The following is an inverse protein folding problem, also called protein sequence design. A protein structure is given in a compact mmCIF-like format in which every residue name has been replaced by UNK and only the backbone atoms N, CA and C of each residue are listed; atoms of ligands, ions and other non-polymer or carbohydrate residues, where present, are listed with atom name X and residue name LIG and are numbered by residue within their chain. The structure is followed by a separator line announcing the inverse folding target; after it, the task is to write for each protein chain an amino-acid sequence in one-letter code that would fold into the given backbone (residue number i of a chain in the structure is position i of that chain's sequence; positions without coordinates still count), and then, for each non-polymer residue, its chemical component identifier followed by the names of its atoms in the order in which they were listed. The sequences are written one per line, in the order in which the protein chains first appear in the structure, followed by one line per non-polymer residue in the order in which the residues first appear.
data_IF_253428055481
#
_entry.id   IF_253428055481
#
_cell.length_a   1.000
_cell.length_b   1.000
_cell.length_c   1.000
_cell.angle_alpha   90.00
_cell.angle_beta   90.00
_cell.angle_gamma   90.00
#
_symmetry.space_group_name_H-M   'P 1'
#
loop_
_entity.id
_entity.type
_entity.pdbx_description
1 polymer ?
#
# COMPACT_ATOMS: atom_id res chain seq x y z
N UNK A 1 23.33 31.23 77.18
CA UNK A 1 22.54 32.09 76.61
C UNK A 1 22.72 31.67 75.06
N UNK A 2 22.22 31.10 74.00
CA UNK A 2 20.81 29.98 74.53
C UNK A 2 21.17 29.02 73.12
N UNK A 3 21.28 27.59 74.17
CA UNK A 3 21.28 26.55 72.44
C UNK A 3 20.00 25.95 72.30
N UNK A 4 19.60 26.32 71.50
CA UNK A 4 18.00 26.15 70.72
C UNK A 4 18.11 25.44 69.08
N UNK A 5 19.46 25.33 68.52
CA UNK A 5 19.33 25.19 67.60
C UNK A 5 17.96 24.10 66.77
N UNK A 6 16.85 24.40 66.10
CA UNK A 6 15.98 23.54 65.48
C UNK A 6 16.05 21.72 65.38
N UNK A 7 15.13 21.65 66.50
CA UNK A 7 14.88 20.05 66.15
C UNK A 7 13.30 19.67 64.90
N UNK A 8 13.31 20.87 63.99
CA UNK A 8 12.09 20.92 63.08
C UNK A 8 13.17 20.54 61.87
N UNK A 9 13.52 19.70 61.42
CA UNK A 9 14.09 19.64 60.13
C UNK A 9 14.33 18.15 59.47
N UNK A 10 14.24 17.33 60.61
CA UNK A 10 14.60 16.21 59.68
C UNK A 10 13.61 15.05 59.25
N UNK A 11 12.06 15.18 59.80
CA UNK A 11 11.08 14.46 59.27
C UNK A 11 10.40 15.27 58.21
N UNK A 12 10.44 16.21 58.07
CA UNK A 12 9.70 16.79 56.77
C UNK A 12 10.50 16.68 55.69
N UNK A 13 12.16 17.08 55.93
CA UNK A 13 12.71 16.30 54.34
C UNK A 13 12.32 15.30 54.09
N UNK A 14 12.42 13.98 54.70
CA UNK A 14 12.77 12.36 54.66
C UNK A 14 11.15 12.72 53.92
N UNK A 15 9.98 12.68 54.42
CA UNK A 15 8.49 12.60 53.74
C UNK A 15 8.55 13.36 52.43
N UNK A 16 9.29 14.56 52.48
CA UNK A 16 9.11 15.04 50.70
C UNK A 16 10.10 14.65 49.55
N UNK A 17 11.06 13.70 50.52
CA UNK A 17 12.36 13.57 49.31
C UNK A 17 12.19 11.47 49.24
N UNK A 18 11.00 11.19 49.93
CA UNK A 18 10.56 9.65 49.52
C UNK A 18 9.59 9.80 48.90
N UNK A 19 8.26 10.41 48.63
CA UNK A 19 6.99 10.56 48.46
C UNK A 19 7.08 11.71 46.79
N UNK A 20 7.78 11.85 46.55
CA UNK A 20 8.00 12.63 44.96
C UNK A 20 9.07 11.89 44.43
N UNK A 21 9.12 10.62 44.64
CA UNK A 21 10.08 9.51 43.56
C UNK A 21 9.41 8.42 42.99
N UNK A 22 8.61 7.89 43.54
CA UNK A 22 8.04 6.99 43.06
C UNK A 22 6.87 7.67 41.95
N UNK A 23 6.30 8.61 41.81
CA UNK A 23 5.38 9.08 40.46
C UNK A 23 6.13 9.61 39.25
N UNK A 24 7.32 10.35 39.59
CA UNK A 24 7.79 10.91 38.63
C UNK A 24 8.66 9.63 37.64
N UNK A 25 8.99 8.13 38.28
CA UNK A 25 9.59 7.45 37.21
C UNK A 25 8.32 6.42 36.93
N UNK A 26 7.02 6.65 37.18
CA UNK A 26 5.68 6.11 36.76
C UNK A 26 5.57 6.55 35.38
N UNK A 27 5.65 8.50 35.56
CA UNK A 27 5.36 9.21 34.81
C UNK A 27 6.35 8.99 33.21
N UNK A 28 7.32 9.10 33.73
CA UNK A 28 8.70 9.19 32.81
C UNK A 28 8.59 7.97 31.98
N UNK A 29 8.16 6.92 32.57
CA UNK A 29 7.88 5.34 31.56
C UNK A 29 6.94 5.31 31.18
N UNK A 30 5.32 6.08 31.42
CA UNK A 30 4.49 6.13 30.39
C UNK A 30 4.47 7.29 29.11
N UNK A 31 5.13 8.30 29.39
CA UNK A 31 5.99 8.92 28.44
C UNK A 31 6.45 8.37 27.01
N UNK A 32 7.44 7.81 27.94
CA UNK A 32 8.43 6.85 26.80
C UNK A 32 7.53 5.53 25.62
N UNK A 33 6.56 5.13 26.41
CA UNK A 33 5.99 3.94 26.30
C UNK A 33 4.94 4.48 24.80
N UNK A 34 4.23 5.77 25.27
CA UNK A 34 3.62 6.79 24.55
C UNK A 34 4.30 7.25 23.23
N UNK A 35 5.54 7.59 23.47
CA UNK A 35 6.66 7.91 21.97
C UNK A 35 6.77 6.65 21.32
N UNK A 36 7.22 5.23 21.99
CA UNK A 36 6.70 4.41 21.37
C UNK A 36 5.90 3.63 20.13
N UNK A 37 4.60 3.62 21.27
CA UNK A 37 3.56 3.49 20.63
C UNK A 37 3.38 4.43 19.12
N UNK A 38 3.18 5.66 19.37
CA UNK A 38 2.78 6.93 18.61
C UNK A 38 4.29 6.56 17.08
N UNK A 39 5.92 6.37 17.42
CA UNK A 39 6.89 5.94 16.28
C UNK A 39 6.11 4.72 16.34
N UNK A 40 5.78 3.40 16.35
CA UNK A 40 5.21 2.41 15.56
C UNK A 40 3.96 2.79 14.96
N UNK A 41 3.22 3.19 15.31
CA UNK A 41 1.68 3.77 14.48
C UNK A 41 2.28 4.16 13.13
N UNK A 42 3.29 5.26 13.08
CA UNK A 42 3.56 6.02 12.13
C UNK A 42 4.33 5.51 11.20
N UNK A 43 5.30 4.02 11.51
CA UNK A 43 6.18 3.62 10.82
C UNK A 43 4.89 2.76 10.44
N UNK A 44 4.00 2.00 11.04
CA UNK A 44 2.97 1.00 10.11
C UNK A 44 2.14 1.66 8.92
N UNK A 45 2.02 2.93 9.46
CA UNK A 45 0.86 4.02 8.36
C UNK A 45 1.87 4.19 7.05
N UNK A 46 3.22 4.41 7.77
CA UNK A 46 3.92 4.72 6.15
C UNK A 46 4.31 3.77 5.57
N UNK A 47 4.30 2.13 6.15
CA UNK A 47 4.05 1.11 5.31
C UNK A 47 3.14 0.84 4.71
N UNK A 48 1.90 1.20 5.11
CA UNK A 48 0.91 0.69 4.44
C UNK A 48 0.36 1.73 3.74
N UNK A 49 0.50 2.88 3.43
CA UNK A 49 0.58 4.33 2.46
C UNK A 49 1.43 3.61 1.28
N UNK A 50 2.79 3.40 1.30
CA UNK A 50 3.89 2.94 0.54
C UNK A 50 2.99 1.68 -0.33
N UNK A 51 2.46 0.56 0.36
CA UNK A 51 1.86 -0.05 -0.28
C UNK A 51 0.58 -0.11 -0.84
N UNK A 52 -0.42 0.72 -0.40
CA UNK A 52 -1.52 1.17 -1.18
C UNK A 52 -0.95 1.99 -2.55
N UNK A 53 -0.06 3.15 -2.32
CA UNK A 53 0.57 3.87 -3.78
C UNK A 53 1.29 2.72 -4.68
N UNK A 54 1.84 1.81 -4.55
CA UNK A 54 2.33 0.68 -5.56
C UNK A 54 1.39 0.03 -6.05
N UNK A 55 0.45 -0.42 -5.31
CA UNK A 55 -1.10 -0.89 -5.97
C UNK A 55 -1.64 0.15 -6.85
N UNK A 56 -1.73 1.31 -6.38
CA UNK A 56 -2.94 1.94 -6.69
C UNK A 56 -1.82 2.75 -7.81
N UNK A 57 -0.88 3.03 -8.20
CA UNK A 57 0.25 3.38 -9.62
C UNK A 57 -0.18 2.15 -10.44
N UNK A 58 -1.36 1.30 -10.32
CA UNK A 58 -1.31 0.24 -10.85
C UNK A 58 -1.17 0.18 -12.72
N UNK A 59 -0.66 -0.70 -13.30
CA UNK A 59 -0.11 -1.33 -14.39
C UNK A 59 -1.04 -0.61 -15.45
N UNK A 60 -1.35 0.50 -15.81
CA UNK A 60 -2.35 1.35 -16.67
C UNK A 60 -1.63 1.65 -17.91
N UNK A 61 0.10 1.00 -18.39
CA UNK A 61 0.29 1.56 -19.34
C UNK A 61 -0.24 0.91 -20.37
N UNK A 62 -1.14 1.66 -21.56
CA UNK A 62 -1.26 0.88 -22.71
C UNK A 62 -0.63 0.95 -23.78
N UNK A 63 -0.60 0.41 -24.80
CA UNK A 63 -0.15 0.57 -26.06
C UNK A 63 -0.82 1.18 -27.11
N UNK A 64 0.01 2.20 -27.31
CA UNK A 64 -1.20 3.59 -28.43
C UNK A 64 -1.49 2.31 -29.96
N UNK A 65 -0.56 2.02 -30.21
CA UNK A 65 -0.98 0.88 -31.42
C UNK A 65 -2.03 -0.07 -31.07
N UNK A 66 -2.72 -0.34 -30.06
CA UNK A 66 -3.36 -1.25 -29.32
C UNK A 66 -4.51 -1.79 -30.23
N UNK A 67 -5.53 -0.71 -30.65
CA UNK A 67 -6.75 -0.99 -31.35
C UNK A 67 -6.26 -1.63 -33.20
N UNK A 68 -5.44 -0.30 -33.41
CA UNK A 68 -4.49 -0.48 -34.75
C UNK A 68 -4.21 -2.24 -35.20
N UNK A 69 -3.43 -2.85 -34.06
CA UNK A 69 -2.59 -3.92 -34.17
C UNK A 69 -4.17 -4.91 -33.84
N UNK A 70 -5.19 -4.82 -33.79
CA UNK A 70 -6.56 -5.49 -33.23
C UNK A 70 -7.21 -5.78 -34.86
N UNK A 71 -7.61 -4.17 -35.48
CA UNK A 71 -8.38 -4.21 -36.60
C UNK A 71 -7.61 -4.69 -37.91
N UNK A 72 -6.02 -4.71 -37.80
CA UNK A 72 -5.30 -5.36 -39.18
C UNK A 72 -5.42 -7.24 -39.16
N UNK A 73 -5.94 -7.48 -37.48
CA UNK A 73 -5.71 -9.25 -37.54
C UNK A 73 -7.02 -9.64 -38.92
N UNK A 74 -6.70 -10.28 -39.63
CA UNK A 74 -7.62 -10.88 -40.65
C UNK A 74 -8.47 -11.95 -40.32
N UNK A 75 -9.65 -11.55 -40.75
CA UNK A 75 -10.91 -13.11 -40.06
C UNK A 75 -11.63 -12.88 -38.79
N UNK A 76 -11.40 -11.60 -38.29
CA UNK A 76 -12.57 -11.28 -37.50
C UNK A 76 -13.48 -10.28 -37.83
N UNK A 77 -14.67 -10.37 -37.25
CA UNK A 77 -15.86 -8.91 -37.02
C UNK A 77 -15.60 -8.05 -36.50
N UNK A 78 -16.08 -6.59 -36.33
CA UNK A 78 -15.72 -5.83 -35.65
C UNK A 78 -16.10 -5.64 -34.20
N UNK A 79 -17.67 -7.11 -34.00
CA UNK A 79 -18.08 -7.16 -32.56
C UNK A 79 -16.87 -8.36 -31.75
N UNK A 80 -16.06 -8.82 -32.56
CA UNK A 80 -15.28 -9.34 -32.17
C UNK A 80 -13.68 -8.99 -31.39
N UNK A 81 -13.37 -7.86 -32.67
CA UNK A 81 -12.15 -6.87 -32.38
C UNK A 81 -12.25 -6.20 -30.93
N UNK A 82 -13.90 -5.36 -30.81
CA UNK A 82 -14.39 -4.25 -30.17
C UNK A 82 -14.55 -5.43 -28.36
N UNK A 83 -15.25 -6.22 -28.12
CA UNK A 83 -14.92 -7.40 -27.33
C UNK A 83 -13.34 -7.58 -26.61
N UNK A 84 -12.43 -7.94 -27.79
CA UNK A 84 -11.41 -8.26 -27.05
C UNK A 84 -10.44 -7.12 -26.92
N UNK A 85 -10.70 -6.46 -27.53
CA UNK A 85 -10.25 -4.41 -27.29
C UNK A 85 -10.45 -4.56 -25.73
N UNK A 86 -11.86 -4.86 -25.74
CA UNK A 86 -12.01 -4.48 -24.25
C UNK A 86 -11.66 -5.08 -23.02
N UNK A 87 -11.83 -6.53 -23.55
CA UNK A 87 -10.81 -7.23 -22.29
C UNK A 87 -9.59 -6.87 -22.49
N UNK A 88 -8.74 -6.52 -23.69
CA UNK A 88 -7.34 -6.02 -23.33
C UNK A 88 -6.85 -4.93 -22.16
N UNK A 89 -8.01 -3.79 -22.72
CA UNK A 89 -7.93 -2.53 -21.88
C UNK A 89 -8.07 -2.67 -20.37
N UNK A 90 -9.28 -3.63 -20.04
CA UNK A 90 -9.10 -4.25 -18.90
C UNK A 90 -8.06 -4.50 -17.94
N UNK A 91 -7.34 -5.26 -18.50
CA UNK A 91 -5.95 -6.07 -18.29
C UNK A 91 -4.58 -5.83 -19.47
N UNK A 92 -3.95 -4.40 -18.76
CA UNK A 92 -2.94 -3.84 -19.52
C UNK A 92 -1.71 -4.34 -19.93
N UNK A 93 -1.50 -4.91 -18.61
CA UNK A 93 -0.48 -6.17 -18.78
C UNK A 93 -0.47 -7.58 -19.65
N UNK A 94 -1.89 -8.20 -20.07
CA UNK A 94 -2.00 -8.51 -21.10
C UNK A 94 -1.81 -7.74 -22.41
N UNK A 95 -2.87 -6.60 -22.41
CA UNK A 95 -2.44 -5.97 -23.87
C UNK A 95 -0.75 -5.44 -24.23
N UNK A 96 0.08 -5.39 -23.18
CA UNK A 96 1.43 -5.20 -23.63
C UNK A 96 1.47 -6.20 -23.70
N UNK A 97 1.73 -7.73 -23.93
CA UNK A 97 1.63 -9.12 -24.38
C UNK A 97 1.72 -9.15 -25.45
N UNK A 98 0.31 -8.98 -25.07
CA UNK A 98 -0.59 -9.44 -27.16
C UNK A 98 0.43 -8.39 -28.03
N UNK A 99 0.64 -7.24 -27.41
CA UNK A 99 0.97 -6.05 -28.40
C UNK A 99 3.07 -6.47 -29.06
N UNK A 100 3.42 -7.09 -28.01
CA UNK A 100 4.86 -7.57 -28.48
C UNK A 100 5.03 -8.78 -29.33
N UNK A 101 3.81 -9.50 -28.87
CA UNK A 101 4.07 -10.97 -30.14
C UNK A 101 3.91 -10.80 -31.51
N UNK A 102 4.81 -11.49 -32.13
CA UNK A 102 4.90 -11.67 -33.94
C UNK A 102 2.97 -11.64 -34.27
N UNK A 103 3.41 -11.51 -35.24
CA UNK A 103 1.66 -11.32 -36.13
C UNK A 103 0.75 -12.63 -35.93
N UNK A 104 1.37 -13.69 -36.31
CA UNK A 104 0.99 -15.08 -36.30
C UNK A 104 0.64 -15.57 -34.87
N UNK A 105 0.90 -14.98 -33.99
CA UNK A 105 1.05 -15.47 -32.35
C UNK A 105 -0.10 -14.44 -31.97
N UNK A 106 0.04 -13.41 -32.13
CA UNK A 106 -1.58 -12.14 -32.15
C UNK A 106 -2.68 -12.93 -32.77
N UNK A 107 -2.69 -13.54 -34.10
CA UNK A 107 -4.07 -14.15 -34.75
C UNK A 107 -4.39 -15.26 -33.81
N UNK A 108 -3.64 -16.18 -33.50
CA UNK A 108 -3.87 -17.42 -32.44
C UNK A 108 -4.21 -16.86 -31.41
N UNK A 109 -4.06 -15.59 -30.42
CA UNK A 109 -4.37 -15.11 -29.56
C UNK A 109 -5.57 -14.64 -29.37
N UNK A 110 -6.00 -13.60 -30.72
CA UNK A 110 -7.02 -13.55 -30.79
C UNK A 110 -8.32 -14.74 -31.38
N UNK A 111 -8.11 -15.74 -32.19
CA UNK A 111 -8.73 -16.64 -32.46
C UNK A 111 -9.45 -17.39 -31.06
N UNK A 112 -8.45 -17.34 -30.47
CA UNK A 112 -8.73 -18.27 -28.82
C UNK A 112 -9.74 -18.15 -28.07
N UNK A 113 -9.01 -16.16 -27.85
CA UNK A 113 -10.44 -15.37 -26.94
C UNK A 113 -11.77 -15.32 -28.03
N UNK A 114 -11.62 -15.68 -29.34
CA UNK A 114 -13.04 -15.31 -30.11
C UNK A 114 -13.81 -16.68 -29.62
N UNK A 115 -13.34 -17.51 -29.71
CA UNK A 115 -13.32 -19.33 -29.67
C UNK A 115 -13.88 -19.29 -28.38
N UNK A 116 -13.50 -19.05 -27.18
CA UNK A 116 -13.48 -18.96 -25.96
C UNK A 116 -15.42 -18.20 -25.59
N UNK A 117 -15.24 -17.02 -26.01
CA UNK A 117 -16.65 -16.01 -25.60
C UNK A 117 -17.00 -16.33 -26.48
N UNK A 118 -17.34 -17.48 -28.00
CA UNK A 118 -18.31 -16.73 -28.85
C UNK A 118 -18.76 -18.48 -29.74
N UNK A 119 -18.17 -19.42 -28.86
CA UNK A 119 -18.37 -20.85 -29.35
C UNK A 119 -18.77 -21.67 -27.97
N UNK A 120 -19.52 -20.78 -27.45
CA UNK A 120 -20.28 -21.60 -26.35
C UNK A 120 -21.49 -22.41 -26.68
N UNK A 121 -21.75 -22.56 -27.94
CA UNK A 121 -23.05 -23.34 -28.59
C UNK A 121 -22.71 -24.12 -29.52
#
# INVERSE_FOLDING_TARGET
MDGRLGAASVADSIFLHHGVRDHQEEGKKRDSEVEGLIAAFKSVGDTLSNAIEKVATGDTDMPDDLFDSLINLPGFEQTHISLYFNYLVAQPHIARAFNKLPFDHKLIWARNFVSEKFLGV
#
